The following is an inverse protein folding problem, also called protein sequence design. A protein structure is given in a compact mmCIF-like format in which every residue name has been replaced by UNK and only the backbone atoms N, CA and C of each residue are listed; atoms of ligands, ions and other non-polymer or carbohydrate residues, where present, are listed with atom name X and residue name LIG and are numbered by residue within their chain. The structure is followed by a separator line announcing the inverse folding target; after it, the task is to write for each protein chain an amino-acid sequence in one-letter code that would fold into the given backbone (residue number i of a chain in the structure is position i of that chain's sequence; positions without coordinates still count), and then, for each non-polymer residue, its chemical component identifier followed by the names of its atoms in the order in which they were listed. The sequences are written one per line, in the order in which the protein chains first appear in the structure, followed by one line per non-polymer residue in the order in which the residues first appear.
data_IF_325795691802
#
_entry.id   IF_325795691802
#
_cell.length_a   1.000
_cell.length_b   1.000
_cell.length_c   1.000
_cell.angle_alpha   90.00
_cell.angle_beta   90.00
_cell.angle_gamma   90.00
#
_symmetry.space_group_name_H-M   'P 1'
#
loop_
_entity.id
_entity.type
_entity.pdbx_description
1 polymer ?
#
# COMPACT_ATOMS: atom_id res chain seq x y z
N UNK A 1 3.79 -3.86 16.06
CA UNK A 1 3.60 -2.60 15.34
C UNK A 1 4.30 -2.99 14.16
N UNK A 2 4.22 -2.90 13.36
CA UNK A 2 4.90 -3.83 11.75
C UNK A 2 4.52 -2.76 10.86
N UNK A 3 6.56 -2.73 9.96
CA UNK A 3 6.91 -1.83 8.87
C UNK A 3 6.88 -2.92 7.51
N UNK A 4 6.19 -2.15 6.71
CA UNK A 4 5.93 -2.61 5.39
C UNK A 4 6.63 -1.68 4.26
N UNK A 5 7.23 -2.79 3.16
CA UNK A 5 8.25 -2.36 2.58
C UNK A 5 6.90 -2.09 1.00
N UNK A 6 6.46 -1.61 0.87
CA UNK A 6 5.36 -1.23 -0.20
C UNK A 6 5.23 -1.63 -1.74
N UNK A 7 4.48 -2.18 -2.24
CA UNK A 7 4.50 -2.30 -3.60
C UNK A 7 5.07 -1.35 -4.67
N UNK A 8 5.58 -1.32 -5.50
CA UNK A 8 6.09 -2.35 -6.15
C UNK A 8 7.63 -2.47 -5.58
N UNK A 9 8.30 -1.85 -4.47
CA UNK A 9 9.25 -2.07 -4.00
C UNK A 9 9.69 -3.60 -3.15
N UNK A 10 8.37 -3.74 -2.49
CA UNK A 10 8.08 -5.27 -1.78
C UNK A 10 8.83 -6.49 -2.92
N UNK A 11 9.09 -6.04 -4.19
CA UNK A 11 9.03 -7.08 -5.00
C UNK A 11 10.66 -7.53 -5.17
N UNK A 12 11.60 -6.12 -4.78
CA UNK A 12 12.90 -6.37 -5.23
C UNK A 12 13.82 -6.53 -3.89
N UNK A 13 13.22 -5.74 -3.05
CA UNK A 13 13.73 -5.34 -1.50
C UNK A 13 13.21 -6.41 -0.65
N UNK A 14 14.08 -7.14 0.39
CA UNK A 14 13.52 -8.03 1.31
C UNK A 14 14.57 -7.60 2.26
N UNK A 15 13.91 -6.93 3.66
CA UNK A 15 14.32 -6.84 5.27
C UNK A 15 13.69 -7.70 6.49
N UNK A 16 14.66 -8.04 6.59
CA UNK A 16 14.60 -9.18 8.20
C UNK A 16 13.51 -8.30 8.92
N UNK A 17 13.27 -7.31 9.48
CA UNK A 17 12.01 -6.45 10.22
C UNK A 17 11.63 -5.89 9.39
N UNK A 18 11.11 -6.30 7.95
CA UNK A 18 10.16 -5.99 7.60
C UNK A 18 9.02 -6.49 6.73
N UNK A 19 7.62 -6.37 6.24
CA UNK A 19 7.38 -7.16 5.90
C UNK A 19 6.68 -6.54 3.81
N UNK A 20 7.40 -7.53 3.12
CA UNK A 20 7.45 -6.93 1.80
C UNK A 20 6.33 -6.82 1.56
N UNK A 21 5.52 -5.87 0.38
CA UNK A 21 4.28 -6.03 -0.45
C UNK A 21 4.57 -6.11 -1.89
N UNK A 22 4.60 -7.36 -2.27
CA UNK A 22 5.02 -7.72 -4.03
C UNK A 22 3.86 -6.80 -4.60
N UNK A 23 3.90 -6.78 -6.00
CA UNK A 23 3.16 -6.60 -6.91
C UNK A 23 2.71 -4.84 -7.32
N UNK A 24 1.98 -4.32 -7.57
CA UNK A 24 0.46 -5.01 -7.38
C UNK A 24 0.15 -5.69 -9.07
N UNK A 25 -0.88 -6.89 -8.65
CA UNK A 25 -0.72 -7.37 -9.62
C UNK A 25 -2.05 -7.20 -9.90
N UNK A 26 -2.58 -7.70 -11.14
CA UNK A 26 -4.03 -7.59 -11.74
C UNK A 26 -4.58 -9.40 -12.51
N UNK A 27 -5.65 -9.35 -12.32
CA UNK A 27 -5.91 -10.64 -13.04
C UNK A 27 -5.39 -11.21 -13.98
N UNK A 28 -5.24 -10.40 -15.08
CA UNK A 28 -4.59 -10.39 -15.95
C UNK A 28 -3.43 -9.67 -16.14
N UNK A 29 -2.63 -10.28 -17.13
CA UNK A 29 -0.87 -9.60 -17.81
C UNK A 29 -1.56 -8.05 -18.47
N UNK A 30 -0.90 -7.33 -17.81
CA UNK A 30 -0.76 -6.02 -18.38
C UNK A 30 0.84 -5.30 -18.40
N UNK A 31 1.67 -5.92 -19.98
CA UNK A 31 2.83 -6.14 -19.86
C UNK A 31 3.01 -3.93 -20.92
N UNK A 32 4.91 -4.07 -20.36
CA UNK A 32 4.86 -2.30 -20.85
C UNK A 32 5.87 -1.95 -19.54
N UNK A 33 6.18 -2.73 -18.37
CA UNK A 33 6.43 -2.20 -17.85
C UNK A 33 7.73 -1.33 -17.40
N UNK A 34 8.51 -1.93 -18.04
CA UNK A 34 9.87 -1.37 -18.49
C UNK A 34 9.85 0.69 -19.01
N UNK A 35 9.36 -0.10 -20.31
CA UNK A 35 9.13 1.01 -21.11
C UNK A 35 7.81 2.11 -20.38
N UNK A 36 7.16 1.67 -19.68
CA UNK A 36 6.57 2.68 -19.02
C UNK A 36 7.32 3.29 -18.05
N UNK A 37 8.24 2.66 -16.87
CA UNK A 37 9.25 3.08 -16.06
C UNK A 37 10.14 4.21 -16.77
N UNK A 38 10.44 3.68 -18.00
CA UNK A 38 11.90 4.68 -18.49
C UNK A 38 11.32 5.93 -19.05
N UNK A 39 9.78 5.96 -19.38
CA UNK A 39 8.60 7.31 -20.13
C UNK A 39 8.44 8.09 -18.83
N UNK A 40 7.96 7.52 -18.16
CA UNK A 40 6.68 8.32 -16.96
C UNK A 40 7.36 8.66 -15.54
N UNK A 41 8.26 8.13 -15.00
CA UNK A 41 9.09 7.94 -13.71
C UNK A 41 9.88 9.44 -14.00
N UNK A 42 9.67 10.29 -12.78
CA UNK A 42 10.59 11.56 -12.79
C UNK A 42 10.15 12.06 -11.64
N UNK A 43 11.53 12.66 -10.90
CA UNK A 43 11.97 13.25 -9.91
C UNK A 43 11.78 14.55 -10.12
N UNK A 44 10.37 15.27 -9.59
CA UNK A 44 10.28 16.28 -9.07
C UNK A 44 10.84 17.22 -7.90
N UNK A 45 10.36 18.23 -7.92
CA UNK A 45 10.41 19.07 -6.43
C UNK A 45 8.98 18.95 -5.20
N UNK A 46 8.23 18.12 -5.84
CA UNK A 46 7.35 17.93 -4.93
C UNK A 46 7.71 16.37 -4.39
N UNK A 47 8.08 15.59 -4.94
CA UNK A 47 8.84 14.15 -4.87
C UNK A 47 8.39 13.45 -6.56
N UNK A 48 8.29 11.87 -6.30
CA UNK A 48 8.37 10.65 -7.17
C UNK A 48 7.53 10.91 -8.02
N UNK A 49 7.51 11.22 -9.11
CA UNK A 49 5.95 11.32 -10.29
C UNK A 49 5.42 9.96 -10.92
N UNK A 50 5.00 8.91 -11.28
CA UNK A 50 4.58 8.04 -12.46
C UNK A 50 3.85 8.21 -12.83
N UNK A 51 3.62 7.49 -14.17
CA UNK A 51 2.27 6.79 -14.94
C UNK A 51 2.58 5.67 -15.57
N UNK A 52 3.11 4.84 -14.65
CA UNK A 52 3.25 3.71 -14.67
C UNK A 52 1.87 2.40 -15.12
N UNK A 53 0.72 3.08 -14.56
CA UNK A 53 -0.36 2.37 -14.86
C UNK A 53 -0.82 0.69 -14.79
N UNK A 54 -0.41 0.16 -13.66
CA UNK A 54 -0.40 -1.18 -13.01
C UNK A 54 -0.11 -2.03 -14.36
N UNK A 55 1.11 -1.99 -15.07
CA UNK A 55 1.86 -2.74 -15.28
C UNK A 55 2.08 -3.74 -14.90
N UNK A 56 1.89 -5.10 -14.73
CA UNK A 56 2.56 -6.38 -14.12
C UNK A 56 2.27 -7.62 -15.36
N UNK A 57 2.87 -8.77 -14.52
CA UNK A 57 2.75 -10.08 -15.26
C UNK A 57 1.61 -10.77 -15.21
N UNK A 58 0.41 -10.35 -14.32
CA UNK A 58 -0.61 -10.95 -13.96
C UNK A 58 -0.39 -12.02 -12.56
N UNK A 59 -1.42 -12.02 -11.94
CA UNK A 59 -1.56 -12.71 -10.71
C UNK A 59 -1.21 -14.21 -10.72
N UNK A 60 -1.00 -15.37 -11.83
CA UNK A 60 -0.38 -16.09 -12.00
C UNK A 60 1.04 -15.84 -11.29
N UNK A 61 1.79 -15.16 -12.00
CA UNK A 61 2.97 -14.69 -11.78
C UNK A 61 3.11 -14.14 -10.50
N UNK A 62 2.26 -13.36 -9.97
CA UNK A 62 2.35 -13.03 -8.78
C UNK A 62 2.31 -13.60 -7.52
N UNK A 63 1.64 -15.11 -7.41
CA UNK A 63 1.58 -15.71 -6.74
C UNK A 63 2.75 -17.00 -6.68
N UNK A 64 3.40 -17.10 -7.45
CA UNK A 64 4.72 -17.85 -7.61
C UNK A 64 5.84 -16.84 -7.27
N UNK A 65 5.96 -15.73 -7.02
CA UNK A 65 6.30 -15.09 -6.55
C UNK A 65 6.59 -14.51 -5.01
N UNK A 66 5.12 -14.47 -4.78
CA UNK A 66 5.28 -13.71 -3.32
C UNK A 66 5.43 -14.96 -2.21
N UNK A 67 5.85 -14.74 -1.30
CA UNK A 67 6.36 -16.44 0.03
C UNK A 67 5.22 -15.81 0.56
N UNK A 68 4.54 -16.79 1.59
CA UNK A 68 3.64 -16.84 2.14
C UNK A 68 3.61 -15.92 3.60
N UNK A 69 4.79 -15.79 4.10
CA UNK A 69 5.11 -14.60 4.53
C UNK A 69 4.91 -13.44 4.41
N UNK A 70 4.90 -13.27 3.16
CA UNK A 70 4.54 -11.62 2.25
C UNK A 70 3.18 -11.51 2.04
N UNK A 71 3.11 -9.54 1.68
CA UNK A 71 1.60 -9.24 1.23
C UNK A 71 1.79 -8.92 -0.04
N UNK A 72 0.84 -10.14 -0.64
CA UNK A 72 0.24 -9.89 -2.02
C UNK A 72 -0.32 -8.78 -2.44
N UNK A 73 0.00 -7.55 -2.99
CA UNK A 73 -1.12 -6.22 -3.41
C UNK A 73 -1.51 -6.77 -4.98
N UNK A 74 -2.92 -6.81 -5.00
CA UNK A 74 -3.74 -6.78 -5.83
C UNK A 74 -4.76 -5.44 -6.34
N UNK A 75 -4.57 -5.46 -7.49
CA UNK A 75 -5.90 -4.84 -8.45
C UNK A 75 -7.06 -5.22 -9.10
N UNK A 76 -8.10 -5.05 -9.02
CA UNK A 76 -9.11 -5.27 -9.80
C UNK A 76 -8.91 -3.95 -11.08
N UNK A 77 -9.35 -4.54 -12.05
CA UNK A 77 -9.62 -3.52 -13.22
C UNK A 77 -10.78 -3.60 -14.19
N UNK A 78 -11.69 -4.51 -13.72
CA UNK A 78 -13.13 -4.42 -14.22
C UNK A 78 -13.75 -5.39 -13.31
N UNK A 79 -15.07 -4.97 -13.38
CA UNK A 79 -16.06 -5.30 -12.39
C UNK A 79 -15.96 -6.34 -11.86
N UNK A 80 -15.62 -7.57 -12.56
CA UNK A 80 -15.49 -8.94 -12.33
C UNK A 80 -14.27 -9.42 -11.29
N UNK A 81 -13.14 -8.75 -10.96
CA UNK A 81 -11.93 -8.71 -11.13
C UNK A 81 -12.01 -9.56 -9.81
N UNK A 82 -12.52 -8.90 -8.86
CA UNK A 82 -12.52 -9.08 -7.57
C UNK A 82 -12.80 -10.69 -6.82
N UNK A 83 -13.72 -11.04 -7.80
CA UNK A 83 -14.32 -12.72 -7.81
C UNK A 83 -13.42 -13.38 -8.25
N UNK A 84 -13.08 -13.52 -9.51
CA UNK A 84 -12.00 -13.75 -10.62
C UNK A 84 -10.69 -13.73 -9.92
N UNK A 85 -10.22 -12.84 -9.10
CA UNK A 85 -8.80 -12.96 -7.94
C UNK A 85 -9.38 -13.62 -6.63
N UNK A 86 -10.06 -13.68 -6.15
CA UNK A 86 -10.58 -14.25 -4.51
C UNK A 86 -10.49 -15.61 -5.00
N UNK A 87 -11.47 -16.25 -6.24
CA UNK A 87 -11.21 -17.59 -6.72
C UNK A 87 -9.96 -18.20 -6.73
N UNK A 88 -8.72 -17.26 -7.20
CA UNK A 88 -7.45 -18.29 -7.68
C UNK A 88 -6.33 -17.91 -6.13
N UNK A 89 -6.68 -17.03 -5.70
CA UNK A 89 -5.70 -16.30 -4.33
C UNK A 89 -6.03 -17.48 -3.08
N UNK A 90 -5.18 -18.37 -2.48
CA UNK A 90 -5.21 -19.20 -1.62
C UNK A 90 -5.96 -18.24 -0.35
N UNK A 91 -6.55 -18.40 0.34
CA UNK A 91 -7.46 -17.93 1.47
C UNK A 91 -6.30 -17.75 2.66
N UNK A 92 -5.44 -18.35 2.75
CA UNK A 92 -4.11 -18.23 3.74
C UNK A 92 -3.60 -17.26 3.81
N UNK A 93 -3.30 -16.83 1.90
CA UNK A 93 -1.93 -15.95 1.53
C UNK A 93 -2.47 -14.30 2.18
N UNK A 94 -1.86 -13.40 2.79
CA UNK A 94 -2.07 -12.16 3.30
C UNK A 94 -2.14 -11.40 2.16
N UNK A 95 -3.18 -10.02 2.60
CA UNK A 95 -3.28 -9.26 0.37
C UNK A 95 -3.51 -8.18 1.18
N UNK A 96 -3.27 -7.09 -0.06
CA UNK A 96 -3.72 -5.64 -0.03
C UNK A 96 -4.00 -5.54 -1.05
N UNK A 97 -5.37 -4.71 -1.05
CA UNK A 97 -6.46 -4.89 -2.03
C UNK A 97 -6.31 -3.29 -2.31
N UNK A 98 -6.07 -3.04 -3.40
CA UNK A 98 -5.55 -1.79 -4.01
C UNK A 98 -6.74 -0.97 -4.63
N UNK A 99 -7.27 -0.26 -4.04
CA UNK A 99 -8.62 0.19 -4.62
C UNK A 99 -7.89 1.55 -5.37
N UNK A 100 -6.96 2.24 -4.97
CA UNK A 100 -6.78 3.21 -5.14
C UNK A 100 -6.32 3.26 -6.88
N UNK A 101 -6.31 2.94 -7.42
CA UNK A 101 -5.68 2.99 -9.02
C UNK A 101 -6.75 4.30 -10.00
N UNK A 102 -5.96 5.14 -9.91
CA UNK A 102 -6.36 6.44 -11.12
C UNK A 102 -7.10 6.21 -12.20
N UNK A 103 -7.02 4.61 -12.75
CA UNK A 103 -8.05 4.50 -14.07
C UNK A 103 -9.57 3.97 -13.50
N UNK A 104 -9.48 3.71 -12.62
CA UNK A 104 -10.72 3.62 -11.86
C UNK A 104 -11.17 4.47 -11.33
N UNK A 105 -12.34 5.42 -11.67
CA UNK A 105 -13.25 6.82 -11.59
C UNK A 105 -13.85 6.16 -10.38
N UNK A 106 -13.23 6.29 -9.14
CA UNK A 106 -13.69 5.59 -8.16
C UNK A 106 -15.01 6.79 -7.32
N UNK A 107 -15.69 7.07 -8.47
CA UNK A 107 -17.09 7.95 -8.19
C UNK A 107 -17.96 6.56 -7.39
N UNK A 108 -18.21 6.63 -6.47
CA UNK A 108 -19.47 5.67 -5.50
C UNK A 108 -19.96 4.76 -6.42
N UNK A 109 -19.37 4.34 -7.49
CA UNK A 109 -20.18 2.66 -8.52
C UNK A 109 -19.99 1.63 -7.44
N UNK A 110 -20.73 1.51 -7.31
CA UNK A 110 -21.76 0.00 -6.24
C UNK A 110 -20.75 -1.04 -6.90
N UNK A 111 -20.30 -1.16 -8.03
CA UNK A 111 -20.22 -1.87 -9.20
C UNK A 111 -18.38 -2.19 -8.42
N UNK A 112 -17.66 -1.21 -8.34
CA UNK A 112 -16.05 -1.55 -7.85
C UNK A 112 -16.05 -2.64 -6.82
N UNK A 113 -16.80 -2.67 -5.87
CA UNK A 113 -16.86 -3.58 -4.58
C UNK A 113 -17.73 -5.26 -4.90
N UNK A 114 -18.15 -5.18 -6.30
CA UNK A 114 -19.06 -6.58 -6.23
C UNK A 114 -17.54 -7.85 -5.83
N UNK A 115 -18.07 -8.66 -4.89
CA UNK A 115 -16.84 -9.51 -4.13
C UNK A 115 -16.31 -9.19 -3.47
N UNK A 116 -16.47 -7.94 -2.92
CA UNK A 116 -15.06 -7.29 -2.09
C UNK A 116 -15.50 -8.15 -0.61
N UNK A 117 -16.31 -8.13 -0.19
CA UNK A 117 -16.70 -9.23 0.93
C UNK A 117 -16.71 -9.94 1.46
N UNK A 118 -16.34 -10.78 0.13
CA UNK A 118 -16.05 -12.27 0.28
C UNK A 118 -14.14 -12.26 0.71
N UNK A 119 -13.13 -10.89 0.95
CA UNK A 119 -11.87 -11.25 1.09
C UNK A 119 -11.43 -10.95 2.51
N UNK A 120 -12.66 -10.42 3.89
CA UNK A 120 -12.01 -10.44 4.93
C UNK A 120 -12.38 -11.80 5.29
N UNK A 121 -10.98 -12.61 5.96
CA UNK A 121 -11.07 -14.03 7.13
C UNK A 121 -9.99 -13.85 7.62
N UNK A 122 -10.58 -15.21 8.60
CA UNK A 122 -9.75 -15.28 10.12
C UNK A 122 -8.40 -15.87 9.63
N UNK A 123 -8.21 -16.80 8.41
CA UNK A 123 -7.29 -17.41 8.28
C UNK A 123 -6.11 -17.17 7.43
N UNK A 124 -6.34 -15.66 6.89
CA UNK A 124 -5.53 -14.35 6.52
C UNK A 124 -4.67 -13.14 7.94
N UNK A 125 -3.33 -13.38 8.22
CA UNK A 125 -2.83 -12.28 9.03
C UNK A 125 -2.80 -10.88 8.45
N UNK A 126 -2.68 -10.69 7.04
CA UNK A 126 -2.88 -9.45 6.56
C UNK A 126 -3.88 -9.52 5.67
N UNK A 127 -5.09 -8.65 5.81
CA UNK A 127 -6.52 -8.75 4.71
C UNK A 127 -6.28 -7.09 4.49
N UNK A 128 -5.74 -6.19 3.99
CA UNK A 128 -5.05 -5.20 3.96
C UNK A 128 -5.95 -4.02 2.76
N UNK A 129 -6.76 -2.86 3.31
CA UNK A 129 -7.47 -2.36 2.07
C UNK A 129 -6.83 -1.19 1.53
N UNK A 130 -5.83 -0.92 0.66
CA UNK A 130 -4.84 0.18 0.51
C UNK A 130 -5.80 1.57 -0.13
N UNK A 131 -6.22 2.83 0.18
CA UNK A 131 -7.08 3.69 -0.21
C UNK A 131 -6.61 5.19 -0.74
N UNK A 132 -6.93 5.37 -1.76
CA UNK A 132 -6.30 6.79 -2.15
C UNK A 132 -6.56 8.04 -1.67
N UNK A 133 -5.60 8.97 -1.62
CA UNK A 133 -5.50 9.82 -0.38
C UNK A 133 -6.58 10.81 -0.42
N UNK A 134 -7.23 10.63 -1.49
CA UNK A 134 -8.31 11.52 -1.14
C UNK A 134 -9.41 10.87 -1.20
N UNK A 135 -9.33 9.24 -0.23
CA UNK A 135 -10.98 8.94 0.06
C UNK A 135 -11.93 9.83 0.96
N UNK A 136 -12.95 9.74 0.51
CA UNK A 136 -14.12 9.88 1.29
C UNK A 136 -14.22 9.40 2.54
N UNK A 137 -14.79 10.27 3.62
CA UNK A 137 -15.27 9.44 4.55
C UNK A 137 -16.45 8.64 4.54
N UNK A 138 -17.01 8.40 3.64
CA UNK A 138 -18.06 7.56 3.37
C UNK A 138 -17.32 6.67 2.31
N UNK A 139 -16.22 6.32 1.89
CA UNK A 139 -15.74 4.85 1.40
C UNK A 139 -15.29 4.65 2.53
N UNK A 140 -14.61 5.17 3.24
CA UNK A 140 -13.70 4.65 4.27
C UNK A 140 -15.05 3.33 5.26
N UNK A 141 -16.07 4.31 5.76
CA UNK A 141 -16.93 3.92 6.70
C UNK A 141 -17.92 2.86 5.41
N UNK A 142 -17.46 2.54 4.53
CA UNK A 142 -18.09 1.53 3.45
C UNK A 142 -16.74 0.08 3.51
N UNK A 143 -16.01 0.63 3.71
CA UNK A 143 -14.68 -0.15 3.82
C UNK A 143 -14.67 -1.35 5.14
N UNK A 144 -14.73 -0.65 5.98
CA UNK A 144 -15.65 -0.88 7.52
C UNK A 144 -16.51 -1.81 7.48
N UNK A 145 -17.66 -1.32 7.11
CA UNK A 145 -18.83 -2.07 7.23
C UNK A 145 -19.07 -3.47 6.48
N UNK A 146 -18.02 -3.60 5.55
CA UNK A 146 -17.73 -4.24 4.23
C UNK A 146 -16.68 -5.42 5.54
N UNK A 147 -16.32 -5.56 6.66
CA UNK A 147 -15.60 -6.35 7.43
C UNK A 147 -14.03 -5.79 7.51
N UNK A 148 -13.52 -5.44 6.67
CA UNK A 148 -11.84 -4.64 6.68
C UNK A 148 -11.43 -3.84 8.08
N UNK A 149 -10.56 -4.58 8.93
CA UNK A 149 -10.02 -3.75 10.40
C UNK A 149 -8.75 -3.32 10.05
N UNK A 150 -8.13 -3.42 8.15
CA UNK A 150 -6.82 -2.93 8.20
C UNK A 150 -6.70 -2.07 7.12
N UNK A 151 -6.27 -0.91 6.73
CA UNK A 151 -6.82 -0.09 5.66
C UNK A 151 -5.31 0.79 5.99
N UNK A 152 -4.88 0.61 4.47
CA UNK A 152 -3.19 1.26 4.24
C UNK A 152 -4.02 3.09 3.72
N UNK A 153 -3.50 3.66 4.55
CA UNK A 153 -3.65 5.31 4.24
C UNK A 153 -1.86 5.75 3.56
N UNK A 154 -1.75 6.21 2.67
CA UNK A 154 -2.31 6.15 1.33
C UNK A 154 -1.28 5.71 -0.01
N UNK A 155 -2.33 5.61 -1.07
CA UNK A 155 -1.54 5.82 -2.45
C UNK A 155 -0.70 7.07 -3.19
N UNK A 156 -0.29 7.28 -3.82
CA UNK A 156 -0.39 8.46 -5.02
C UNK A 156 -1.26 9.53 -5.28
N UNK A 157 -0.88 10.24 -4.44
CA UNK A 157 -1.78 11.88 -4.98
C UNK A 157 -1.96 11.59 -6.46
N UNK A 158 -3.36 11.52 -7.33
CA UNK A 158 -3.94 11.87 -8.78
C UNK A 158 -3.43 13.25 -9.20
N UNK A 159 -2.52 12.94 -10.52
CA UNK A 159 -2.55 14.61 -10.98
C UNK A 159 -2.58 13.95 -12.64
N UNK A 160 -3.01 15.64 -13.59
CA UNK A 160 -2.79 15.39 -15.16
C UNK A 160 -1.72 14.56 -15.29
N UNK A 161 -0.81 14.62 -14.83
CA UNK A 161 0.66 13.88 -15.25
C UNK A 161 1.30 12.63 -14.73
N UNK A 162 0.18 12.15 -13.80
CA UNK A 162 0.23 10.66 -12.94
C UNK A 162 0.16 10.99 -12.01
N UNK A 163 0.58 9.96 -10.93
CA UNK A 163 0.36 9.42 -9.41
C UNK A 163 1.75 10.42 -9.02
N UNK A 164 1.49 11.30 -7.99
CA UNK A 164 2.88 11.54 -7.23
C UNK A 164 2.64 11.04 -5.82
N UNK A 165 4.62 11.19 -5.27
CA UNK A 165 4.46 10.05 -3.98
C UNK A 165 5.40 11.06 -3.22
N UNK A 166 5.48 11.02 -1.74
CA UNK A 166 6.26 11.95 -0.95
C UNK A 166 5.54 12.27 -0.28
N UNK A 167 6.32 13.73 0.26
CA UNK A 167 5.62 14.41 1.66
C UNK A 167 4.38 15.07 1.21
N UNK A 168 4.10 15.35 -0.16
CA UNK A 168 2.52 15.68 -0.59
C UNK A 168 1.61 15.07 -0.28
N UNK A 169 2.18 13.60 0.84
CA UNK A 169 1.10 12.73 1.28
C UNK A 169 0.54 12.93 2.27
N UNK A 170 1.65 13.62 3.53
CA UNK A 170 1.30 13.68 4.74
C UNK A 170 0.00 14.14 5.13
N UNK A 171 -0.26 15.23 4.67
CA UNK A 171 -1.93 15.88 4.97
C UNK A 171 -2.77 15.09 4.70
N UNK A 172 -2.83 14.23 3.45
CA UNK A 172 -3.53 13.01 3.09
C UNK A 172 -3.78 11.87 4.65
N UNK A 173 -2.70 11.80 4.50
CA UNK A 173 -2.50 10.20 5.60
C UNK A 173 -2.93 10.57 6.78
N UNK A 174 -2.47 11.58 7.14
CA UNK A 174 -3.09 12.31 8.53
C UNK A 174 -4.60 12.39 8.71
N UNK A 175 -5.11 13.35 7.67
CA UNK A 175 -6.88 13.04 7.65
C UNK A 175 -7.34 12.02 7.84
N UNK A 176 -6.69 10.69 7.08
CA UNK A 176 -7.16 9.50 7.13
C UNK A 176 -7.26 8.85 8.63
N UNK A 177 -5.74 8.47 9.21
CA UNK A 177 -5.50 8.36 10.08
C UNK A 177 -6.84 9.20 11.35
N UNK A 178 -6.35 9.98 11.57
CA UNK A 178 -7.26 10.66 12.56
C UNK A 178 -8.73 11.03 12.64
N UNK A 179 -9.14 10.29 11.51
CA UNK A 179 -10.81 10.11 10.79
C UNK A 179 -11.12 8.56 11.77
N UNK A 180 -10.47 7.55 10.59
CA UNK A 180 -10.32 6.44 11.27
C UNK A 180 -10.13 5.90 12.68
N UNK A 181 -9.00 5.99 13.54
CA UNK A 181 -8.65 6.47 14.85
C UNK A 181 -9.67 7.31 15.90
N UNK A 182 -10.57 7.96 15.29
CA UNK A 182 -11.69 8.66 15.83
C UNK A 182 -12.97 7.62 15.49
N UNK A 183 -13.30 7.36 14.34
CA UNK A 183 -14.69 6.56 14.46
C UNK A 183 -14.64 5.10 15.07
N UNK A 184 -13.30 4.39 15.01
CA UNK A 184 -13.11 3.07 14.76
C UNK A 184 -12.31 2.05 15.73
N UNK A 185 -12.30 1.91 16.85
CA UNK A 185 -11.46 1.64 18.00
C UNK A 185 -10.61 0.61 17.48
N UNK A 186 -11.12 -0.54 16.62
CA UNK A 186 -10.80 -1.78 16.18
C UNK A 186 -10.33 -1.61 15.36
N UNK A 187 -9.99 -0.85 14.24
CA UNK A 187 -9.57 -0.50 12.81
C UNK A 187 -7.99 -0.33 12.98
N UNK A 188 -7.07 -1.16 12.32
CA UNK A 188 -5.56 -1.06 12.02
C UNK A 188 -5.20 0.06 11.13
N UNK A 189 -4.49 0.80 11.06
CA UNK A 189 -3.74 1.87 10.30
C UNK A 189 -2.68 1.65 10.00
N UNK A 190 -2.50 1.64 8.69
CA UNK A 190 -1.16 1.19 8.26
C UNK A 190 -0.84 2.90 7.32
N UNK A 191 -0.02 3.56 8.28
CA UNK A 191 0.18 4.73 7.40
C UNK A 191 1.67 4.82 6.53
N UNK A 192 1.13 5.72 5.59
CA UNK A 192 1.86 5.15 4.03
C UNK A 192 2.27 6.61 3.50
N UNK A 193 3.69 6.70 2.96
CA UNK A 193 3.63 8.19 2.16
C UNK A 193 4.52 9.35 2.72
N UNK A 194 5.48 9.67 2.13
CA UNK A 194 6.46 10.75 2.83
C UNK A 194 7.33 10.17 4.24
N UNK A 195 6.86 9.00 4.45
CA UNK A 195 8.31 8.20 5.60
C UNK A 195 9.85 7.89 4.44
N UNK A 196 10.25 8.95 5.10
CA UNK A 196 12.03 8.49 4.63
C UNK A 196 13.21 8.63 6.06
N UNK A 197 12.89 9.13 7.00
CA UNK A 197 13.46 8.94 8.05
C UNK A 197 12.23 8.04 9.12
N UNK A 198 12.87 7.91 10.32
CA UNK A 198 11.99 6.93 11.48
C UNK A 198 11.31 8.26 12.03
N UNK A 199 11.46 9.44 12.35
CA UNK A 199 10.70 10.68 12.95
C UNK A 199 9.56 10.75 12.46
N UNK A 200 9.66 10.61 10.95
CA UNK A 200 8.32 10.85 10.24
C UNK A 200 7.09 9.22 10.21
N UNK A 201 7.78 8.48 10.69
CA UNK A 201 6.81 7.18 11.22
C UNK A 201 6.68 7.60 13.07
N UNK A 202 7.46 8.23 14.00
CA UNK A 202 7.04 8.32 14.80
C UNK A 202 6.05 9.66 14.88
N UNK A 203 5.68 10.34 14.28
CA UNK A 203 5.04 11.51 13.52
C UNK A 203 3.04 11.06 13.53
N UNK A 204 3.18 9.65 12.70
CA UNK A 204 2.07 9.22 12.30
C UNK A 204 1.63 8.04 13.69
N UNK A 205 2.80 7.56 14.40
CA UNK A 205 2.75 7.04 15.54
C UNK A 205 1.87 7.68 16.46
N UNK A 206 2.01 9.08 16.61
CA UNK A 206 1.19 10.02 17.53
C UNK A 206 0.05 10.50 17.01
N UNK A 207 -0.16 10.03 15.66
CA UNK A 207 -1.54 9.96 14.86
C UNK A 207 -2.35 9.09 15.58
N UNK A 208 -2.03 8.10 15.72
CA UNK A 208 -2.81 6.85 16.19
C UNK A 208 -2.60 5.63 15.45
N UNK A 209 -1.58 5.36 14.69
CA UNK A 209 -1.06 4.61 13.30
C UNK A 209 -0.35 3.43 13.72
N UNK A 210 -1.24 2.07 13.73
CA UNK A 210 -0.61 1.30 14.22
C UNK A 210 0.36 0.62 13.57
N UNK A 211 0.55 0.85 12.25
CA UNK A 211 1.80 0.14 11.73
C UNK A 211 2.24 0.90 10.40
N UNK A 212 3.38 1.09 9.70
CA UNK A 212 4.01 1.96 8.60
C UNK A 212 4.32 1.21 7.73
N UNK A 213 4.22 2.39 6.39
CA UNK A 213 4.70 1.35 4.88
C UNK A 213 5.56 2.42 3.98
N UNK A 214 6.56 1.52 3.77
CA UNK A 214 7.75 2.75 3.14
C UNK A 214 7.50 2.29 1.82
N UNK A 215 7.76 3.60 0.59
CA UNK A 215 7.43 3.24 -0.84
C UNK A 215 8.51 4.04 -1.30
N UNK A 216 8.94 5.14 -1.76
CA UNK A 216 9.46 6.12 -2.33
C UNK A 216 11.18 5.76 -2.00
N UNK A 217 10.87 6.24 -0.89
CA UNK A 217 12.46 6.29 -0.48
C UNK A 217 13.29 4.90 -0.30
N UNK A 218 12.75 3.91 -1.27
CA UNK A 218 13.18 2.39 -1.61
C UNK A 218 14.26 3.20 -2.56
N UNK A 219 14.13 4.12 -3.29
CA UNK A 219 15.20 4.35 -4.36
C UNK A 219 16.36 3.97 -3.45
N UNK A 220 16.85 4.61 -2.47
CA UNK A 220 18.09 4.65 -1.69
C UNK A 220 18.04 3.52 -0.77
N UNK A 221 18.10 2.01 -0.99
CA UNK A 221 18.18 0.54 0.00
C UNK A 221 18.58 1.03 1.05
N UNK A 222 20.11 1.49 0.98
CA UNK A 222 21.10 1.62 2.29
C UNK A 222 20.07 2.60 3.44
N UNK A 223 19.34 3.96 3.12
CA UNK A 223 18.59 4.53 3.66
C UNK A 223 17.96 4.19 4.30
N UNK A 224 16.51 3.43 3.13
CA UNK A 224 15.58 2.35 3.98
C UNK A 224 15.70 1.07 5.21
N UNK A 225 17.06 0.38 4.74
CA UNK A 225 17.47 -0.15 5.75
C UNK A 225 17.57 0.30 7.12
N UNK A 226 18.28 1.28 7.01
CA UNK A 226 18.54 2.31 8.19
C UNK A 226 17.60 2.57 9.16
N UNK A 227 16.29 3.59 8.65
CA UNK A 227 15.26 3.85 9.01
C UNK A 227 14.15 2.67 9.15
N UNK A 228 14.25 1.02 8.58
CA UNK A 228 13.20 0.45 9.11
C UNK A 228 14.14 -0.38 10.18
N UNK A 229 15.37 -0.49 10.43
CA UNK A 229 15.69 -0.75 12.34
C UNK A 229 15.91 -0.22 12.92
N UNK A 230 15.64 1.66 12.69
CA UNK A 230 15.65 2.56 13.79
C UNK A 230 14.05 2.56 13.60
N UNK A 231 13.10 2.56 13.40
CA UNK A 231 11.42 2.17 13.54
C UNK A 231 11.29 0.95 14.35
N UNK A 232 12.12 -0.23 14.07
CA UNK A 232 11.70 -1.42 14.89
C UNK A 232 12.76 -1.28 15.93
N UNK A 233 13.60 -0.24 16.08
CA UNK A 233 14.47 -0.48 17.55
C UNK A 233 15.95 -1.31 17.78
N UNK A 234 16.36 -1.92 16.36
CA UNK A 234 16.76 -2.89 16.15
C UNK A 234 18.81 -1.83 17.17
N UNK A 235 18.94 -2.60 17.76
CA UNK A 235 19.98 -1.86 18.71
C UNK A 235 21.48 -2.52 17.18
N UNK A 236 21.44 -3.20 17.00
CA UNK A 236 22.72 -3.39 15.89
C UNK A 236 23.23 -1.77 15.19
N UNK A 237 22.58 -1.10 14.85
CA UNK A 237 22.81 0.71 14.44
C UNK A 237 23.02 1.32 15.89
N UNK A 238 24.17 1.52 16.16
CA UNK A 238 24.35 2.66 17.05
C UNK A 238 24.01 3.79 16.93
N UNK A 239 23.33 3.90 17.47
CA UNK A 239 22.91 5.56 17.91
C UNK A 239 24.32 6.53 17.79
N UNK A 240 24.55 7.31 17.12
CA UNK A 240 26.04 8.28 16.66
C UNK A 240 25.27 9.15 17.48
N UNK A 241 25.48 9.59 18.51
CA UNK A 241 24.59 10.67 19.29
C UNK A 241 25.84 11.52 19.13
N UNK A 242 26.05 12.35 18.51
CA UNK A 242 26.80 14.06 18.37
C UNK A 242 25.62 14.87 18.38
#
# INVERSE_FOLDING_TARGET
MTTFISAPFGNYLKFKNAVSVTGTWTYKPRPGLFKQVVKTLRYTRNGWRNKIGLRNRGIEYGLQKTNFNEVLSIAAISEHDWINLESIVPESQSVELNISCPNLDVHEDTTIFNGFDAWPTIYRKWCIVKVPPMASYSLLDKIVKLGFTQIHASNTLPTDKGGLSGAILLPHTRRIIRYLKKEYDHVEVIAGGGIKEAWHAEFYKDLGADHFSIGTACFNPFKVWRTVNEINGDPSIGVHQT
#
